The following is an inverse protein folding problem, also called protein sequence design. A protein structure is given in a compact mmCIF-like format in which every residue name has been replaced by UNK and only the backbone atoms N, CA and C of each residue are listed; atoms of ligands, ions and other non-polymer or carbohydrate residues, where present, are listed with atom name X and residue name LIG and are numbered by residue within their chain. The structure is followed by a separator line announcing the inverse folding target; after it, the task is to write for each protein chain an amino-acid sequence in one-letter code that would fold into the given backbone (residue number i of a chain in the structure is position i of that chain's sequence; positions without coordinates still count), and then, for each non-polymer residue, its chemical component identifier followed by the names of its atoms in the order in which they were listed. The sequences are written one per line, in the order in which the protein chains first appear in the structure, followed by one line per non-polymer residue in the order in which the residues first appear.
data_IF_664803745230
#
_entry.id   IF_664803745230
#
_cell.length_a   1.000
_cell.length_b   1.000
_cell.length_c   1.000
_cell.angle_alpha   90.00
_cell.angle_beta   90.00
_cell.angle_gamma   90.00
#
_symmetry.space_group_name_H-M   'P 1'
#
loop_
_entity.id
_entity.type
_entity.pdbx_description
1 polymer ?
#
# COMPACT_ATOMS: atom_id res chain seq x y z
N UNK A 1 -9.19 -16.52 -23.09
CA UNK A 1 -8.71 -15.75 -22.09
C UNK A 1 -7.36 -15.96 -21.14
N UNK A 2 -6.35 -15.61 -21.26
CA UNK A 2 -5.28 -15.46 -20.84
C UNK A 2 -5.04 -15.67 -19.33
N UNK A 3 -4.57 -16.51 -18.18
CA UNK A 3 -4.46 -16.24 -16.69
C UNK A 3 -4.09 -14.90 -16.32
N UNK A 4 -4.79 -14.48 -15.69
CA UNK A 4 -4.73 -13.46 -14.72
C UNK A 4 -3.79 -13.59 -13.72
N UNK A 5 -2.24 -13.75 -13.47
CA UNK A 5 -1.68 -13.23 -12.47
C UNK A 5 -1.68 -12.21 -11.66
N UNK A 6 -2.29 -12.05 -10.49
CA UNK A 6 -2.03 -11.03 -9.93
C UNK A 6 -0.98 -10.68 -9.02
N UNK A 7 0.14 -10.32 -9.69
CA UNK A 7 1.42 -9.55 -8.43
C UNK A 7 1.47 -8.28 -7.94
N UNK A 8 1.03 -7.99 -6.67
CA UNK A 8 1.30 -7.60 -5.83
C UNK A 8 2.66 -6.77 -5.86
N UNK A 9 3.21 -5.66 -6.72
CA UNK A 9 4.56 -5.39 -6.80
C UNK A 9 4.52 -3.98 -5.65
N UNK A 10 5.10 -3.81 -4.57
CA UNK A 10 4.89 -3.06 -3.61
C UNK A 10 6.69 -1.98 -4.10
N UNK A 11 6.61 -0.84 -4.37
CA UNK A 11 7.64 0.28 -5.00
C UNK A 11 7.46 1.46 -3.58
N UNK A 12 8.54 1.46 -3.19
CA UNK A 12 8.79 2.68 -2.35
C UNK A 12 10.09 3.97 -2.94
N UNK A 13 8.99 4.60 -3.52
CA UNK A 13 9.74 6.00 -3.71
C UNK A 13 11.11 6.39 -2.98
N UNK A 14 12.15 6.48 -3.64
CA UNK A 14 13.46 7.53 -2.20
C UNK A 14 12.51 8.59 -2.13
N UNK A 15 11.53 9.50 -2.59
CA UNK A 15 11.65 10.69 -2.75
C UNK A 15 10.49 10.48 -0.97
N UNK A 16 9.92 9.36 -0.63
CA UNK A 16 8.95 9.07 0.55
C UNK A 16 9.67 9.35 1.79
N UNK A 17 10.99 8.59 1.77
CA UNK A 17 12.21 8.90 2.91
C UNK A 17 12.31 10.34 3.10
N UNK A 18 12.54 11.40 2.12
CA UNK A 18 12.94 12.70 2.23
C UNK A 18 12.11 13.49 2.83
N UNK A 19 10.53 12.70 3.08
CA UNK A 19 9.42 14.14 3.36
C UNK A 19 9.16 13.78 4.96
N UNK A 20 10.17 12.45 5.34
CA UNK A 20 9.36 12.29 6.56
C UNK A 20 7.88 11.48 6.98
N UNK A 21 7.34 11.36 5.75
CA UNK A 21 5.98 11.13 6.37
C UNK A 21 6.07 9.28 6.46
N UNK A 22 7.18 8.56 5.62
CA UNK A 22 7.47 6.86 5.94
C UNK A 22 8.97 7.30 6.98
N UNK A 23 8.68 6.60 7.81
CA UNK A 23 10.25 6.08 8.99
C UNK A 23 11.00 4.88 7.99
N UNK A 24 12.11 5.13 8.23
CA UNK A 24 12.93 3.97 7.86
C UNK A 24 12.66 2.57 8.97
N UNK A 25 12.53 3.13 9.96
CA UNK A 25 12.58 2.31 11.37
C UNK A 25 11.18 0.78 10.59
N UNK A 26 10.29 1.56 10.59
CA UNK A 26 8.85 0.77 9.58
C UNK A 26 9.66 -0.38 8.25
N UNK A 27 10.53 -0.37 7.77
CA UNK A 27 11.41 -0.82 6.98
C UNK A 27 12.46 -1.61 7.56
N UNK A 28 12.85 -1.24 8.24
CA UNK A 28 14.08 -2.03 9.34
C UNK A 28 13.60 -3.67 9.65
N UNK A 29 11.76 -3.15 10.32
CA UNK A 29 11.00 -4.22 10.20
C UNK A 29 11.28 -5.84 9.31
N UNK A 30 11.26 -5.27 8.01
CA UNK A 30 11.23 -6.50 6.80
C UNK A 30 12.99 -6.55 6.82
N UNK A 31 13.28 -7.79 5.85
CA UNK A 31 14.94 -8.31 6.09
C UNK A 31 15.46 -7.08 5.12
N UNK A 32 16.81 -6.64 5.22
CA UNK A 32 17.65 -6.21 4.92
C UNK A 32 17.02 -6.24 3.20
N UNK A 33 17.27 -7.16 2.63
CA UNK A 33 17.02 -7.82 1.42
C UNK A 33 15.21 -7.48 0.57
N UNK A 34 14.64 -7.17 1.29
CA UNK A 34 13.13 -6.81 1.25
C UNK A 34 12.89 -5.08 0.98
N UNK A 35 13.79 -4.26 1.70
CA UNK A 35 14.19 -2.98 1.92
C UNK A 35 14.73 -2.69 1.25
N UNK A 36 16.18 -3.24 0.45
CA UNK A 36 16.77 -2.93 -0.47
C UNK A 36 16.35 -2.99 -2.32
N UNK A 37 15.14 -4.43 -1.79
CA UNK A 37 14.60 -4.49 -3.52
C UNK A 37 13.55 -3.49 -3.65
N UNK A 38 12.56 -3.40 -2.22
CA UNK A 38 11.32 -1.99 -2.60
C UNK A 38 11.68 -0.82 -2.79
N UNK A 39 13.34 -0.38 -2.68
CA UNK A 39 13.51 1.29 -3.17
C UNK A 39 14.62 1.10 -4.76
N UNK A 40 15.07 0.00 -5.00
CA UNK A 40 15.31 -0.22 -6.29
C UNK A 40 14.39 -0.77 -7.59
N UNK A 41 14.43 -0.12 -8.75
CA UNK A 41 13.80 -0.56 -9.69
C UNK A 41 14.81 -0.36 -10.67
N UNK A 42 16.39 -0.28 -10.55
CA UNK A 42 17.49 -0.51 -11.49
C UNK A 42 17.76 -2.33 -11.98
N UNK A 43 19.04 -2.06 -12.70
CA UNK A 43 18.79 -3.38 -13.12
C UNK A 43 19.14 -4.42 -12.14
N UNK A 44 19.59 -4.17 -11.36
CA UNK A 44 20.29 -5.05 -9.87
C UNK A 44 18.70 -5.54 -9.62
N UNK A 45 17.60 -5.07 -9.64
CA UNK A 45 16.34 -5.96 -9.45
C UNK A 45 15.82 -6.09 -10.36
N UNK A 46 15.79 -6.04 -12.00
CA UNK A 46 15.71 -6.63 -12.88
C UNK A 46 16.61 -8.02 -13.26
N UNK A 47 18.24 -7.99 -12.58
CA UNK A 47 18.63 -8.82 -12.98
C UNK A 47 18.11 -9.80 -11.61
N UNK A 48 17.79 -9.54 -10.68
CA UNK A 48 17.48 -10.58 -9.54
C UNK A 48 16.11 -10.64 -10.30
N UNK A 49 14.95 -10.75 -10.85
CA UNK A 49 13.83 -11.39 -10.99
C UNK A 49 14.28 -11.80 -12.29
N UNK A 50 14.97 -11.64 -13.21
CA UNK A 50 15.47 -12.25 -14.15
C UNK A 50 16.28 -13.47 -13.62
N UNK A 51 17.19 -13.75 -13.00
CA UNK A 51 18.05 -14.72 -12.22
C UNK A 51 16.47 -15.88 -10.82
N UNK A 52 15.53 -15.35 -10.96
CA UNK A 52 14.29 -16.04 -9.63
C UNK A 52 13.29 -16.10 -10.48
N UNK A 53 13.53 -16.25 -12.16
CA UNK A 53 12.34 -16.67 -13.04
C UNK A 53 11.19 -15.69 -12.56
N UNK A 54 11.40 -14.67 -11.87
CA UNK A 54 10.29 -13.79 -12.01
C UNK A 54 10.11 -13.02 -13.13
N UNK A 55 9.26 -12.89 -14.02
CA UNK A 55 9.19 -12.33 -14.91
C UNK A 55 8.07 -11.37 -15.02
N UNK A 56 8.13 -10.00 -14.83
CA UNK A 56 7.59 -9.21 -15.23
C UNK A 56 8.17 -7.64 -15.72
N UNK A 57 7.95 -6.96 -16.94
CA UNK A 57 7.14 -6.28 -17.53
C UNK A 57 6.65 -6.29 -18.41
N UNK A 58 5.13 -6.70 -19.06
CA UNK A 58 4.38 -6.32 -20.14
C UNK A 58 3.93 -5.05 -19.15
N UNK A 59 4.17 -3.69 -20.03
CA UNK A 59 3.45 -2.31 -19.63
C UNK A 59 1.97 -1.75 -19.48
N UNK A 60 2.03 -2.77 -20.96
CA UNK A 60 0.36 -3.11 -21.14
C UNK A 60 -0.69 -3.96 -20.14
N UNK A 61 0.04 -4.53 -19.81
CA UNK A 61 -0.86 -5.69 -18.52
C UNK A 61 -0.87 -5.35 -17.71
N UNK A 62 -0.32 -4.29 -17.10
CA UNK A 62 -0.09 -3.84 -15.90
C UNK A 62 -0.59 -2.64 -15.21
N UNK A 63 -1.60 -1.84 -14.08
CA UNK A 63 -1.28 -1.12 -13.53
C UNK A 63 -1.39 -0.72 -12.30
N UNK A 64 -1.07 0.66 -12.23
CA UNK A 64 -0.38 1.18 -10.60
C UNK A 64 -1.58 1.91 -10.11
N UNK A 65 -1.48 1.35 -8.48
CA UNK A 65 -2.54 2.22 -7.70
C UNK A 65 -1.43 3.25 -6.94
N UNK A 66 -2.20 4.13 -6.47
CA UNK A 66 -1.18 5.22 -5.71
C UNK A 66 -1.41 4.91 -4.39
N UNK A 67 -0.28 4.61 -3.67
CA UNK A 67 0.30 4.33 -2.02
C UNK A 67 -0.22 5.75 -1.17
N UNK A 68 -1.28 6.01 -0.68
CA UNK A 68 -1.24 7.29 0.20
C UNK A 68 -1.20 6.66 1.54
N UNK A 69 -0.61 7.96 2.12
CA UNK A 69 -0.61 8.54 2.99
C UNK A 69 -1.68 8.89 3.91
N UNK A 70 -2.71 8.31 4.98
CA UNK A 70 -4.29 8.71 5.18
C UNK A 70 -3.94 9.66 6.31
N UNK A 71 -2.72 9.62 7.00
CA UNK A 71 -2.55 10.73 8.15
C UNK A 71 -2.70 12.34 8.10
N UNK A 72 -2.67 12.39 6.17
CA UNK A 72 -3.12 14.10 6.28
C UNK A 72 -3.83 13.81 4.62
N UNK A 73 -5.12 13.60 5.23
CA UNK A 73 -6.35 13.85 3.90
C UNK A 73 -6.25 14.64 2.66
N UNK A 74 -5.54 15.87 3.04
CA UNK A 74 -5.47 16.92 2.08
C UNK A 74 -4.49 16.63 1.38
N UNK A 75 -3.33 15.95 1.95
CA UNK A 75 -2.26 15.91 1.23
C UNK A 75 -2.03 14.60 0.40
N UNK A 76 -3.10 13.44 0.71
CA UNK A 76 -3.49 12.22 0.34
C UNK A 76 -4.24 13.02 -1.48
N UNK A 77 -5.07 13.31 -0.94
CA UNK A 77 -6.11 13.84 -2.01
C UNK A 77 -5.18 14.48 -2.99
N UNK A 78 -4.59 15.28 -2.59
CA UNK A 78 -3.56 16.38 -3.59
C UNK A 78 -2.34 15.02 -4.42
N UNK A 79 -2.28 14.18 -3.73
CA UNK A 79 -0.99 13.18 -4.25
C UNK A 79 -2.15 12.41 -5.14
N UNK A 80 -3.08 11.95 -4.62
CA UNK A 80 -4.13 11.12 -5.79
C UNK A 80 -4.14 11.72 -6.92
N UNK A 81 -4.09 12.97 -6.89
CA UNK A 81 -4.77 13.73 -8.47
C UNK A 81 -3.73 13.65 -9.09
N UNK A 82 -2.41 14.16 -8.78
CA UNK A 82 -0.96 14.10 -9.55
C UNK A 82 -0.87 12.52 -9.78
N UNK A 83 -1.21 11.54 -9.09
CA UNK A 83 -0.80 10.06 -9.67
C UNK A 83 -1.60 9.74 -10.87
N UNK A 84 -3.01 10.34 -10.38
CA UNK A 84 -4.04 9.83 -11.57
C UNK A 84 -4.09 10.66 -13.21
N UNK A 85 -4.20 11.99 -12.81
CA UNK A 85 -3.57 12.77 -13.40
C UNK A 85 -2.12 12.92 -14.63
N UNK A 86 -1.33 13.02 -13.91
CA UNK A 86 -0.04 12.89 -14.34
C UNK A 86 0.78 12.05 -14.79
N UNK A 87 0.37 10.52 -14.00
CA UNK A 87 1.04 9.57 -13.87
C UNK A 87 0.42 8.43 -14.72
N UNK A 88 -0.90 8.43 -14.96
CA UNK A 88 -1.70 7.24 -15.76
C UNK A 88 -1.79 6.73 -14.66
N UNK A 89 -2.07 6.56 -13.15
CA UNK A 89 -2.47 5.71 -12.04
C UNK A 89 -3.54 5.28 -12.14
N UNK A 90 -4.46 4.49 -12.30
CA UNK A 90 -5.79 3.83 -11.97
C UNK A 90 -6.87 3.72 -10.84
N UNK A 91 -6.22 4.67 -9.74
CA UNK A 91 -6.97 4.72 -8.69
C UNK A 91 -5.68 4.63 -7.06
N UNK A 92 -6.39 4.52 -5.72
CA UNK A 92 -5.35 4.50 -5.01
C UNK A 92 -5.17 3.07 -3.96
N UNK A 93 -4.44 2.67 -3.62
CA UNK A 93 -4.16 1.65 -2.27
C UNK A 93 -4.02 2.49 -1.16
N UNK A 94 -4.89 2.25 -0.27
CA UNK A 94 -4.53 2.58 0.91
C UNK A 94 -4.72 2.02 2.02
N UNK A 95 -3.86 1.96 3.64
CA UNK A 95 -4.40 1.12 4.29
C UNK A 95 -5.62 0.78 4.77
N UNK A 96 -6.26 -0.02 5.72
CA UNK A 96 -8.18 -0.04 6.24
C UNK A 96 -8.11 1.03 7.35
N UNK A 97 -7.07 0.99 8.16
CA UNK A 97 -6.70 2.63 9.36
C UNK A 97 -5.54 2.82 9.26
N UNK A 98 -5.61 3.81 10.00
CA UNK A 98 -4.22 4.56 10.42
C UNK A 98 -3.54 3.55 11.96
N UNK A 99 -2.49 3.74 12.38
CA UNK A 99 -1.38 2.70 13.09
C UNK A 99 -2.65 3.12 14.38
N UNK A 100 -2.86 4.09 14.53
CA UNK A 100 -3.64 4.61 16.19
C UNK A 100 -4.89 3.55 15.74
N UNK A 101 -5.44 2.82 14.50
CA UNK A 101 -6.75 2.46 15.13
C UNK A 101 -7.52 3.49 14.22
N UNK A 102 -7.68 4.76 14.10
CA UNK A 102 -8.48 5.47 12.96
C UNK A 102 -9.28 4.92 11.93
N UNK A 103 -10.25 4.70 12.00
CA UNK A 103 -10.72 4.77 10.69
C UNK A 103 -11.23 5.81 9.85
N UNK A 104 -11.60 5.76 8.34
CA UNK A 104 -11.72 6.75 7.76
C UNK A 104 -13.17 7.42 7.43
N UNK A 105 -14.15 7.30 8.22
CA UNK A 105 -15.17 7.41 8.54
C UNK A 105 -15.63 8.84 9.14
N UNK A 106 -14.46 9.65 9.34
CA UNK A 106 -14.38 10.90 9.78
C UNK A 106 -14.54 12.45 8.69
N UNK A 107 -15.10 13.26 8.68
CA UNK A 107 -15.50 14.53 7.58
C UNK A 107 -13.89 14.98 7.38
N UNK A 108 -13.08 14.53 7.75
CA UNK A 108 -11.87 15.15 7.04
C UNK A 108 -11.29 14.26 6.03
N UNK A 109 -11.70 12.83 5.82
CA UNK A 109 -11.54 12.27 4.66
C UNK A 109 -12.44 12.61 3.22
N UNK A 110 -13.48 13.03 3.46
CA UNK A 110 -13.61 13.37 2.43
C UNK A 110 -13.37 14.17 1.59
N UNK A 111 -12.42 14.56 1.68
CA UNK A 111 -11.21 15.08 1.01
C UNK A 111 -10.60 14.30 -0.10
N UNK A 112 -10.16 13.27 0.42
CA UNK A 112 -9.81 11.79 -0.54
C UNK A 112 -11.14 11.43 -1.06
N UNK A 113 -12.09 11.25 -0.57
CA UNK A 113 -13.26 10.47 -1.60
C UNK A 113 -13.75 11.45 -2.64
N UNK A 114 -13.74 12.37 -1.87
CA UNK A 114 -14.28 13.56 -3.27
C UNK A 114 -13.41 13.56 -4.57
N UNK A 115 -12.29 13.49 -4.32
CA UNK A 115 -11.42 13.35 -5.02
C UNK A 115 -11.18 11.91 -6.09
N UNK A 116 -11.39 10.94 -5.17
CA UNK A 116 -11.44 9.53 -5.39
C UNK A 116 -12.45 9.55 -7.04
N UNK A 117 -13.80 9.95 -5.97
CA UNK A 117 -15.07 9.99 -6.99
C UNK A 117 -14.78 11.12 -8.11
N UNK A 118 -13.96 12.29 -8.29
CA UNK A 118 -14.51 13.42 -9.08
C UNK A 118 -13.32 12.79 -10.35
N UNK A 119 -12.49 11.86 -10.01
CA UNK A 119 -11.66 11.22 -11.13
C UNK A 119 -11.91 9.97 -11.63
N UNK A 120 -13.34 9.30 -10.81
CA UNK A 120 -13.74 8.23 -11.23
C UNK A 120 -12.90 6.67 -10.92
N UNK A 121 -12.13 6.95 -9.88
CA UNK A 121 -10.90 5.66 -9.30
C UNK A 121 -11.34 4.84 -8.38
N UNK A 122 -11.36 3.71 -8.21
CA UNK A 122 -11.38 3.32 -6.81
C UNK A 122 -10.22 3.24 -6.05
N UNK A 123 -10.91 3.55 -4.96
CA UNK A 123 -9.72 3.03 -3.22
C UNK A 123 -9.62 1.83 -3.37
N UNK A 124 -8.64 0.95 -2.73
CA UNK A 124 -7.96 -0.40 -2.02
C UNK A 124 -7.88 -0.22 -0.72
N UNK A 125 -9.23 -0.48 -0.47
CA UNK A 125 -8.75 -0.76 1.46
C UNK A 125 -7.91 -2.29 1.47
N UNK A 126 -6.56 -1.83 1.88
CA UNK A 126 -5.55 -3.40 2.06
C UNK A 126 -5.74 -3.47 3.62
N UNK A 127 -6.22 -4.70 3.88
CA UNK A 127 -5.62 -5.25 5.35
C UNK A 127 -4.33 -4.56 6.01
N UNK A 128 -4.27 -4.49 7.25
CA UNK A 128 -3.21 -3.96 7.90
C UNK A 128 -3.56 -4.58 9.23
N UNK A 129 -2.04 -4.61 10.29
CA UNK A 129 -2.34 -5.33 11.63
C UNK A 129 -2.88 -4.02 12.13
N UNK A 130 -3.95 -4.57 12.90
CA UNK A 130 -4.80 -4.31 13.92
C UNK A 130 -4.36 -3.48 14.85
N UNK A 131 -4.84 -2.38 15.53
CA UNK A 131 -4.37 -1.93 17.05
C UNK A 131 -4.83 -3.44 17.65
N UNK A 132 -4.33 -2.84 19.23
CA UNK A 132 -4.74 -3.95 20.44
C UNK A 132 -6.23 -3.96 20.51
N UNK A 133 -6.76 -2.97 20.07
CA UNK A 133 -8.42 -2.33 20.55
C UNK A 133 -9.50 -3.35 19.64
N UNK A 134 -8.57 -3.48 18.15
CA UNK A 134 -9.04 -3.81 17.13
C UNK A 134 -9.07 -5.28 16.64
N UNK A 135 -8.01 -5.80 17.72
CA UNK A 135 -7.74 -7.14 17.97
C UNK A 135 -8.36 -7.81 18.69
N UNK A 136 -8.74 -7.24 19.83
CA UNK A 136 -9.36 -7.64 21.48
C UNK A 136 -10.98 -7.25 20.89
N UNK A 137 -11.04 -6.64 19.91
CA UNK A 137 -12.86 -6.64 19.43
C UNK A 137 -12.77 -7.35 18.09
N UNK A 138 -12.13 -7.52 17.32
CA UNK A 138 -12.50 -8.43 16.25
C UNK A 138 -11.68 -9.12 15.34
N UNK A 139 -10.78 -9.98 16.10
CA UNK A 139 -10.12 -10.92 15.81
C UNK A 139 -9.39 -12.16 16.99
N UNK A 140 -9.99 -11.70 18.40
CA UNK A 140 -9.65 -12.38 19.34
C UNK A 140 -10.61 -13.51 19.88
N UNK A 141 -9.90 -14.56 20.28
CA UNK A 141 -10.90 -15.47 20.67
C UNK A 141 -10.67 -17.11 20.12
N UNK A 142 -9.29 -17.69 19.36
CA UNK A 142 -9.11 -18.31 18.25
C UNK A 142 -8.14 -19.51 19.21
N UNK A 143 -7.30 -18.51 20.71
CA UNK A 143 -6.44 -19.35 21.28
C UNK A 143 -4.96 -19.01 20.67
N UNK A 144 -4.94 -18.59 19.78
CA UNK A 144 -3.22 -18.29 19.39
C UNK A 144 -3.17 -17.28 18.71
N UNK A 145 -2.35 -15.87 19.49
CA UNK A 145 -2.15 -14.21 19.20
C UNK A 145 -1.25 -14.42 17.67
N UNK A 146 -0.82 -15.53 17.64
CA UNK A 146 0.12 -15.32 15.91
C UNK A 146 -1.09 -15.29 15.20
N UNK A 147 -1.77 -16.51 14.94
CA UNK A 147 -2.91 -16.38 14.03
C UNK A 147 -3.64 -15.73 13.81
N UNK A 148 -4.32 -15.42 15.47
CA UNK A 148 -5.37 -13.85 15.43
C UNK A 148 -4.99 -12.54 14.34
N UNK A 149 -3.58 -12.54 14.08
CA UNK A 149 -2.85 -11.32 14.06
C UNK A 149 -2.13 -11.51 12.53
N UNK A 150 -1.90 -12.67 12.17
CA UNK A 150 -1.86 -13.05 10.53
C UNK A 150 -3.19 -13.02 9.88
N UNK A 151 -4.45 -13.39 10.44
CA UNK A 151 -5.99 -12.85 9.84
C UNK A 151 -6.29 -11.92 9.94
N UNK A 152 -5.72 -11.20 10.41
CA UNK A 152 -5.72 -9.24 10.40
C UNK A 152 -5.19 -8.46 9.35
N UNK A 153 -4.15 -9.55 9.16
CA UNK A 153 -3.05 -9.28 8.23
C UNK A 153 -3.07 -9.46 6.82
N UNK A 154 -3.82 -10.25 6.43
CA UNK A 154 -3.76 -10.95 4.86
C UNK A 154 -5.25 -11.55 4.83
N UNK A 155 -6.27 -10.80 4.41
CA UNK A 155 -7.29 -11.50 3.76
C UNK A 155 -6.70 -10.91 1.48
#
# INVERSE_FOLDING_TARGET
MLPCITLEEHYLSPILFSTGLYSKEKLAALSPAISEKLSAVDDARVKNMDATGVSVQHPKRFRSFALLSMVSPAAAAAELRRCVQDLGFVGALVGNHLDDGTFYDAPAYDAVWAVAQALDVPVHLHPQRPSDAHHAALYAGLGDRRLEMDLACWC
#
